data_IF_075621358021
#
_entry.id   IF_075621358021
#
_cell.length_a   1.000
_cell.length_b   1.000
_cell.length_c   1.000
_cell.angle_alpha   90.00
_cell.angle_beta   90.00
_cell.angle_gamma   90.00
#
_symmetry.space_group_name_H-M   'P 1'
#
loop_
_entity.id
_entity.type
_entity.pdbx_description
1 polymer ?
#
# COMPACT_ATOMS: atom_id res chain seq x y z
N UNK A 1 -16.08 4.31 -12.16
CA UNK A 1 -15.51 3.61 -10.97
C UNK A 1 -14.63 4.14 -10.23
N UNK A 2 -14.70 4.51 -8.89
CA UNK A 2 -13.76 4.95 -8.05
C UNK A 2 -12.78 4.22 -7.56
N UNK A 3 -11.74 4.78 -7.06
CA UNK A 3 -10.55 3.73 -6.68
C UNK A 3 -9.93 4.86 -5.41
N UNK A 4 -9.86 4.04 -3.99
CA UNK A 4 -9.06 4.83 -3.47
C UNK A 4 -7.16 4.50 -3.32
N UNK A 5 -6.38 4.91 -2.98
CA UNK A 5 -4.66 4.29 -2.83
C UNK A 5 -4.57 5.05 -1.78
N UNK A 6 -3.90 4.25 -0.84
CA UNK A 6 -3.24 4.14 0.34
C UNK A 6 -1.71 4.30 -0.54
N UNK A 7 -0.93 4.85 0.59
CA UNK A 7 0.64 4.95 -0.01
C UNK A 7 0.52 5.14 -1.55
N UNK A 8 -0.26 6.27 -2.50
CA UNK A 8 0.24 6.68 -3.49
C UNK A 8 1.49 7.18 -3.82
N UNK A 9 2.08 7.85 -3.40
CA UNK A 9 3.34 8.22 -3.61
C UNK A 9 4.51 7.25 -3.77
N UNK A 10 3.95 6.15 -3.59
CA UNK A 10 4.92 5.11 -3.66
C UNK A 10 5.29 4.68 -5.39
N UNK A 11 6.24 3.47 -5.55
CA UNK A 11 6.36 2.89 -6.56
C UNK A 11 5.01 2.44 -7.01
N UNK A 12 4.30 1.41 -6.56
CA UNK A 12 3.38 1.20 -6.87
C UNK A 12 1.90 1.95 -6.67
N UNK A 13 1.94 3.27 -6.25
CA UNK A 13 0.78 3.98 -6.05
C UNK A 13 0.75 4.58 -7.28
N UNK A 14 2.06 5.15 -8.23
CA UNK A 14 1.81 5.74 -9.21
C UNK A 14 1.86 5.03 -10.15
N UNK A 15 1.94 4.00 -10.43
CA UNK A 15 2.10 2.81 -11.57
C UNK A 15 0.46 2.32 -11.68
N UNK A 16 -0.26 2.15 -10.54
CA UNK A 16 -1.36 1.77 -10.41
C UNK A 16 -2.18 3.02 -10.71
N UNK A 17 -2.34 3.84 -10.34
CA UNK A 17 -2.83 4.85 -10.21
C UNK A 17 -2.77 5.55 -11.89
N UNK A 18 -1.29 5.67 -12.80
CA UNK A 18 -1.46 5.41 -13.86
C UNK A 18 -2.39 4.79 -15.19
N UNK A 19 -2.11 3.52 -14.51
CA UNK A 19 -3.52 2.00 -15.24
C UNK A 19 -4.70 2.30 -14.79
N UNK A 20 -4.87 3.08 -13.52
CA UNK A 20 -6.33 3.09 -13.42
C UNK A 20 -7.25 4.46 -14.11
N UNK A 21 -6.34 5.51 -14.05
CA UNK A 21 -6.46 6.69 -14.66
C UNK A 21 -7.01 6.40 -16.31
N UNK A 22 -5.74 5.31 -17.25
CA UNK A 22 -6.22 4.62 -18.49
C UNK A 22 -7.26 4.38 -18.71
N UNK A 23 -8.19 3.65 -17.41
CA UNK A 23 -9.20 3.18 -17.21
C UNK A 23 -10.45 3.76 -17.36
N UNK A 24 -10.41 4.88 -17.51
CA UNK A 24 -11.27 5.89 -17.00
C UNK A 24 -11.59 5.80 -15.79
N UNK A 25 -11.11 5.38 -14.61
CA UNK A 25 -11.35 5.65 -12.75
C UNK A 25 -10.89 7.21 -12.70
N UNK A 26 -12.06 7.42 -11.45
CA UNK A 26 -11.60 8.68 -10.54
C UNK A 26 -10.92 7.68 -9.61
N UNK A 27 -9.43 8.25 -9.69
CA UNK A 27 -8.74 8.12 -8.22
C UNK A 27 -8.51 9.48 -6.92
N UNK A 28 -8.25 8.40 -6.11
CA UNK A 28 -8.29 8.95 -4.85
C UNK A 28 -7.12 8.32 -4.27
N UNK A 29 -6.02 9.33 -3.79
CA UNK A 29 -4.91 8.95 -3.24
C UNK A 29 -4.96 9.31 -1.67
N UNK A 30 -4.52 8.80 -0.46
CA UNK A 30 -3.96 9.29 0.52
C UNK A 30 -2.26 9.69 0.26
N UNK A 31 -1.83 10.71 0.85
CA UNK A 31 -0.45 11.05 1.43
C UNK A 31 -0.78 11.48 2.76
N UNK A 32 0.17 11.37 3.53
CA UNK A 32 0.94 11.50 4.84
C UNK A 32 0.94 13.47 4.88
N UNK A 33 0.63 13.89 5.85
CA UNK A 33 1.44 15.48 6.19
C UNK A 33 2.95 15.32 6.17
N UNK A 34 3.59 16.11 5.58
CA UNK A 34 4.63 16.47 5.87
C UNK A 34 5.04 17.84 5.84
N UNK A 35 6.37 18.22 6.32
CA UNK A 35 7.04 19.12 5.96
C UNK A 35 7.76 19.62 4.59
N UNK A 36 8.04 18.39 4.33
CA UNK A 36 8.47 18.62 2.76
C UNK A 36 7.08 18.03 1.78
N UNK A 37 7.85 18.21 0.63
CA UNK A 37 6.93 17.43 -0.53
C UNK A 37 7.54 16.14 -0.51
N UNK A 38 6.16 14.89 -0.33
CA UNK A 38 7.12 13.87 -1.10
C UNK A 38 6.12 13.16 -2.25
N UNK A 39 5.85 13.68 -2.85
CA UNK A 39 4.92 13.53 -4.37
C UNK A 39 5.77 13.59 -5.37
N UNK A 40 6.34 13.68 -5.44
CA UNK A 40 7.89 13.51 -6.59
C UNK A 40 7.22 12.45 -7.98
N UNK A 41 7.22 11.87 -7.33
CA UNK A 41 6.04 10.00 -8.09
C UNK A 41 5.42 10.32 -9.03
N UNK A 42 4.49 11.34 -8.39
CA UNK A 42 3.00 11.37 -8.64
C UNK A 42 3.05 12.93 -9.31
N UNK A 43 4.16 13.94 -9.48
CA UNK A 43 4.21 15.03 -9.57
C UNK A 43 3.44 15.31 -11.49
N UNK A 44 3.90 14.31 -12.34
CA UNK A 44 3.38 14.43 -13.34
C UNK A 44 1.88 14.09 -13.73
N UNK A 45 1.41 12.95 -12.97
CA UNK A 45 -0.19 13.16 -12.27
C UNK A 45 -0.66 14.03 -11.93
N UNK A 46 -0.57 14.20 -10.91
CA UNK A 46 -0.86 16.17 -10.64
C UNK A 46 -0.90 16.87 -11.58
N UNK A 47 -0.13 17.07 -12.58
CA UNK A 47 -0.10 18.25 -13.48
C UNK A 47 -0.96 17.60 -14.85
N UNK A 48 -0.74 16.70 -15.06
CA UNK A 48 -1.79 16.28 -16.00
C UNK A 48 -3.23 16.34 -15.75
N UNK A 49 -3.35 15.65 -15.16
CA UNK A 49 -5.03 15.80 -14.55
C UNK A 49 -5.50 16.51 -13.49
N UNK A 50 -4.82 17.94 -13.16
CA UNK A 50 -5.00 19.22 -12.49
C UNK A 50 -6.20 20.28 -13.44
N UNK A 51 -7.13 20.46 -11.88
CA UNK A 51 -8.52 20.97 -12.64
C UNK A 51 -9.64 19.79 -12.29
N UNK A 52 -9.44 18.51 -12.47
CA UNK A 52 -10.00 17.74 -13.16
C UNK A 52 -10.75 16.88 -12.03
N UNK A 53 -11.66 16.61 -11.91
CA UNK A 53 -12.24 15.53 -10.82
C UNK A 53 -11.64 13.75 -10.68
N UNK A 54 -10.59 13.48 -12.11
CA UNK A 54 -10.08 12.27 -11.96
C UNK A 54 -8.68 11.84 -11.31
N UNK A 55 -8.20 12.97 -10.64
CA UNK A 55 -6.79 12.31 -9.47
C UNK A 55 -7.13 13.74 -8.78
N UNK A 56 -7.61 12.69 -7.55
CA UNK A 56 -7.54 13.69 -5.64
C UNK A 56 -6.61 13.14 -5.05
N UNK A 57 -6.00 14.06 -4.24
CA UNK A 57 -5.52 13.68 -3.07
C UNK A 57 -5.66 14.49 -1.77
N UNK A 58 -5.60 13.27 -0.67
CA UNK A 58 -6.28 13.65 0.70
C UNK A 58 -4.94 13.43 1.88
N UNK A 59 -5.17 14.17 2.56
CA UNK A 59 -4.34 13.85 3.70
C UNK A 59 -4.92 13.18 4.57
N UNK A 60 -3.99 12.13 5.07
CA UNK A 60 -4.47 11.06 5.77
C UNK A 60 -3.62 10.22 6.67
N UNK A 61 -3.52 9.34 7.58
CA UNK A 61 -2.23 8.30 8.06
C UNK A 61 -3.58 7.22 8.70
N UNK A 62 -2.98 5.98 8.75
CA UNK A 62 -3.14 4.87 8.51
C UNK A 62 -3.82 4.65 9.81
N UNK A 63 -2.84 4.79 10.83
CA UNK A 63 -3.55 4.95 12.54
C UNK A 63 -4.64 5.95 12.58
N UNK A 64 -4.82 7.06 11.59
CA UNK A 64 -6.53 7.80 12.01
C UNK A 64 -7.48 7.23 11.72
N UNK A 65 -8.18 6.02 12.49
CA UNK A 65 -9.08 5.25 11.96
C UNK A 65 -10.00 6.38 11.61
N UNK A 66 -10.65 7.38 12.82
CA UNK A 66 -11.71 8.31 12.17
C UNK A 66 -11.30 9.21 10.84
N UNK A 67 -10.20 9.82 10.36
CA UNK A 67 -9.52 10.30 9.19
C UNK A 67 -10.14 9.54 8.06
N UNK A 68 -9.59 8.01 8.29
CA UNK A 68 -9.95 6.87 7.30
C UNK A 68 -11.08 6.45 7.12
N UNK A 69 -12.25 6.41 7.99
CA UNK A 69 -13.61 6.09 7.93
C UNK A 69 -14.17 7.33 7.54
N UNK A 70 -13.51 8.71 7.67
CA UNK A 70 -14.69 10.28 6.90
C UNK A 70 -14.49 10.36 5.54
N UNK A 71 -13.31 9.81 4.98
CA UNK A 71 -12.35 9.72 3.52
C UNK A 71 -13.33 8.57 2.89
N UNK A 72 -13.78 7.68 3.63
CA UNK A 72 -14.04 6.24 2.85
C UNK A 72 -15.76 6.79 2.38
N UNK A 73 -16.01 7.25 3.48
CA UNK A 73 -17.70 7.98 3.52
C UNK A 73 -17.96 8.39 2.94
N UNK A 74 -16.55 9.64 2.06
CA UNK A 74 -16.80 11.03 1.69
C UNK A 74 -16.77 10.55 0.31
N UNK A 75 -16.11 9.72 -0.02
CA UNK A 75 -15.14 9.15 -1.79
C UNK A 75 -16.65 8.23 -2.38
N UNK A 76 -17.01 7.25 -1.08
CA UNK A 76 -17.61 5.78 -1.46
C UNK A 76 -17.44 5.04 -2.38
N UNK A 77 -15.50 4.73 -2.49
CA UNK A 77 -14.82 4.13 -3.71
C UNK A 77 -15.93 2.59 -3.80
N UNK A 78 -15.30 2.26 -5.22
CA UNK A 78 -16.00 1.03 -5.47
C UNK A 78 -14.99 -0.24 -5.08
N UNK A 79 -13.21 0.50 -5.39
CA UNK A 79 -12.19 -0.16 -4.86
C UNK A 79 -11.30 0.64 -3.98
N UNK A 80 -10.69 0.08 -2.96
CA UNK A 80 -9.34 -0.02 -1.98
C UNK A 80 -8.48 -0.68 -2.44
N UNK A 81 -7.35 0.14 -2.33
CA UNK A 81 -5.89 -0.16 -2.77
C UNK A 81 -5.18 -0.21 -1.35
N UNK A 82 -4.83 -1.06 -0.90
CA UNK A 82 -3.94 -0.47 0.58
C UNK A 82 -2.67 -0.49 0.04
N UNK A 83 -1.64 -0.08 -0.16
CA UNK A 83 -0.08 0.02 -0.57
C UNK A 83 0.55 0.56 0.86
N UNK A 84 0.49 1.59 1.21
CA UNK A 84 0.61 2.11 2.34
C UNK A 84 1.30 1.42 3.52
N UNK A 85 2.90 1.34 3.72
CA UNK A 85 3.54 0.49 4.59
C UNK A 85 5.15 1.58 4.82
N UNK A 86 5.51 1.00 6.10
CA UNK A 86 7.18 1.41 6.22
C UNK A 86 7.76 -0.04 5.36
N UNK A 87 8.16 0.25 4.23
CA UNK A 87 8.65 -1.38 3.71
C UNK A 87 9.73 -1.55 3.33
N UNK A 88 11.03 -0.83 4.31
CA UNK A 88 12.45 -0.55 4.10
C UNK A 88 12.22 -1.78 4.91
N UNK A 89 12.87 -3.43 5.15
CA UNK A 89 13.22 -4.04 6.37
C UNK A 89 14.12 -3.42 7.31
N UNK A 90 15.09 -3.03 6.77
CA UNK A 90 16.08 -2.65 7.67
C UNK A 90 15.88 -1.49 8.51
N UNK A 91 14.92 -0.52 8.24
CA UNK A 91 14.38 0.86 9.50
C UNK A 91 13.41 -0.15 10.13
N UNK A 92 12.65 -0.98 10.06
CA UNK A 92 12.12 -1.90 10.90
C UNK A 92 12.42 -2.04 12.10
N UNK A 93 13.81 -2.63 11.80
CA UNK A 93 14.80 -2.96 13.35
C UNK A 93 14.51 -1.82 14.17
N UNK A 94 14.65 -0.93 13.31
CA UNK A 94 15.19 0.37 14.39
C UNK A 94 14.14 1.46 14.78
N UNK A 95 12.73 1.13 14.12
CA UNK A 95 11.86 1.54 14.21
C UNK A 95 10.31 0.46 14.04
N UNK A 96 10.47 -0.33 15.01
CA UNK A 96 9.56 -1.56 15.25
C UNK A 96 8.16 -0.86 15.60
N UNK A 97 7.79 -0.58 17.01
CA UNK A 97 6.75 0.31 16.71
C UNK A 97 5.88 0.91 15.72
N UNK A 98 6.96 2.29 14.52
CA UNK A 98 6.27 2.89 14.07
C UNK A 98 5.84 2.01 12.69
N UNK A 99 6.90 0.80 12.52
CA UNK A 99 6.54 -0.35 11.28
C UNK A 99 5.23 -1.20 11.61
N UNK A 100 5.03 -1.41 12.96
CA UNK A 100 4.20 -2.62 13.25
C UNK A 100 2.03 -1.18 13.50
N UNK A 101 2.45 -0.47 13.18
CA UNK A 101 1.22 1.10 12.95
C UNK A 101 0.96 0.73 11.37
N UNK A 102 1.57 0.08 10.75
CA UNK A 102 1.17 -0.56 9.05
C UNK A 102 -0.02 -1.97 9.20
N UNK A 103 0.01 -2.65 10.26
CA UNK A 103 -0.87 -3.82 10.52
C UNK A 103 -2.17 -3.49 11.15
N UNK A 104 -2.21 -2.30 11.97
CA UNK A 104 -2.71 -1.56 12.66
C UNK A 104 -3.91 -0.94 11.33
N UNK A 105 -2.91 -0.17 10.71
CA UNK A 105 -3.87 0.70 9.71
C UNK A 105 -4.56 -0.31 8.76
N UNK A 106 -4.50 -1.55 8.58
CA UNK A 106 -5.10 -2.31 7.75
C UNK A 106 -6.45 -2.61 8.31
N UNK A 107 -5.94 -3.30 9.82
CA UNK A 107 -7.32 -2.89 10.97
C UNK A 107 -8.71 -2.02 10.83
N UNK A 108 -7.96 -0.66 10.82
CA UNK A 108 -8.67 0.45 10.47
C UNK A 108 -9.27 0.45 8.88
N UNK A 109 -8.92 0.30 8.18
CA UNK A 109 -9.57 0.34 6.71
C UNK A 109 -10.57 -0.46 6.81
N UNK A 110 -10.05 -2.04 7.24
CA UNK A 110 -11.30 -2.91 7.08
C UNK A 110 -12.02 -2.93 7.55
N UNK A 111 -12.18 -2.09 9.37
CA UNK A 111 -13.74 -1.69 10.18
C UNK A 111 -14.38 -0.42 8.85
N UNK A 112 -13.76 0.38 8.24
CA UNK A 112 -14.34 1.66 7.55
C UNK A 112 -14.83 0.87 6.40
N UNK A 113 -14.66 -0.01 5.66
CA UNK A 113 -15.09 -1.07 5.04
C UNK A 113 -16.21 -1.39 5.41
N UNK A 114 -16.20 -2.88 6.40
CA UNK A 114 -17.10 -3.05 6.75
C UNK A 114 -18.45 -2.45 7.52
N UNK A 115 -18.14 -1.18 7.64
CA UNK A 115 -18.99 0.00 8.61
C UNK A 115 -19.50 0.91 7.26
N UNK A 116 -19.07 0.34 6.10
CA UNK A 116 -19.55 1.08 4.65
C UNK A 116 -21.03 0.76 3.99
N UNK A 117 -22.11 1.68 3.94
CA UNK A 117 -23.26 1.35 3.22
C UNK A 117 -23.16 0.74 1.77
N UNK A 118 -22.33 0.52 0.90
CA UNK A 118 -21.43 0.29 0.05
C UNK A 118 -20.65 -0.91 0.09
N UNK A 119 -21.05 -1.37 -1.15
CA UNK A 119 -20.25 -3.14 -1.29
C UNK A 119 -18.78 -2.17 -1.71
N UNK A 120 -17.62 -2.84 -0.87
CA UNK A 120 -16.39 -2.40 -1.44
C UNK A 120 -15.37 -3.42 -1.88
N UNK A 121 -14.72 -3.25 -2.73
CA UNK A 121 -13.39 -4.41 -3.31
C UNK A 121 -12.34 -3.85 -2.34
N UNK A 122 -11.93 -4.65 -1.22
CA UNK A 122 -10.62 -4.27 -0.28
C UNK A 122 -9.21 -5.13 -1.27
N UNK A 123 -8.04 -4.45 -1.62
CA UNK A 123 -7.07 -5.29 -1.74
C UNK A 123 -6.07 -4.61 -0.87
N UNK A 124 -5.01 -5.94 -0.49
CA UNK A 124 -3.99 -5.25 0.44
C UNK A 124 -3.01 -5.85 -0.37
N UNK A 125 -1.78 -4.85 0.13
CA UNK A 125 -0.32 -5.50 -0.73
C UNK A 125 0.17 -6.33 0.75
N UNK A 126 0.78 -7.81 0.31
CA UNK A 126 1.35 -8.15 1.16
C UNK A 126 2.56 -8.08 0.52
N UNK A 127 3.31 -9.43 1.39
CA UNK A 127 4.92 -9.27 0.83
C UNK A 127 5.20 -10.93 1.21
N UNK A 128 6.15 -11.02 0.10
CA UNK A 128 7.53 -12.27 -0.10
C UNK A 128 8.20 -11.96 1.16
N UNK A 129 8.46 -11.40 2.20
CA UNK A 129 8.59 -10.98 3.20
C UNK A 129 8.25 -11.75 4.46
N UNK A 130 7.03 -12.27 4.10
CA UNK A 130 6.34 -13.42 4.98
C UNK A 130 6.66 -14.21 4.95
N UNK A 131 7.39 -15.41 4.01
CA UNK A 131 7.95 -16.06 4.09
C UNK A 131 9.31 -16.29 4.76
N UNK A 132 10.06 -15.24 5.05
CA UNK A 132 11.08 -15.03 5.11
C UNK A 132 12.23 -15.90 5.61
N UNK A 133 12.08 -16.90 6.37
CA UNK A 133 12.98 -18.22 6.57
C UNK A 133 12.76 -19.53 6.26
N UNK A 134 10.92 -19.64 5.16
CA UNK A 134 10.94 -21.30 4.82
C UNK A 134 12.00 -21.56 4.23
N UNK A 135 12.22 -23.10 4.18
CA UNK A 135 13.53 -23.13 3.67
C UNK A 135 12.78 -24.24 2.44
N UNK A 136 12.14 -23.94 2.01
CA UNK A 136 11.00 -24.57 0.38
C UNK A 136 12.22 -23.63 -0.68
N UNK A 137 11.79 -24.87 -1.17
CA UNK A 137 12.48 -24.60 -2.95
C UNK A 137 11.65 -23.43 -3.47
N UNK A 138 10.12 -23.21 -3.66
CA UNK A 138 8.96 -22.97 -4.22
C UNK A 138 8.25 -22.57 -3.19
N UNK A 139 7.50 -20.93 -2.96
CA UNK A 139 6.99 -20.94 -2.38
C UNK A 139 5.75 -20.58 -2.99
N UNK A 140 4.26 -20.89 -2.63
CA UNK A 140 3.19 -20.64 -2.75
C UNK A 140 1.70 -20.32 -1.79
N UNK A 141 0.97 -19.86 -2.05
CA UNK A 141 -0.24 -19.56 -1.21
C UNK A 141 -0.19 -19.91 0.24
N UNK A 142 0.32 -21.63 0.16
CA UNK A 142 0.00 -22.80 0.88
C UNK A 142 0.93 -22.67 2.04
N UNK A 143 1.94 -22.10 1.48
CA UNK A 143 3.02 -22.14 2.32
C UNK A 143 3.46 -21.39 3.43
N UNK A 144 4.35 -22.30 4.75
CA UNK A 144 4.08 -21.07 5.89
C UNK A 144 4.64 -20.34 5.95
N UNK A 145 3.88 -19.01 6.92
CA UNK A 145 4.65 -17.92 6.94
C UNK A 145 5.98 -17.79 8.22
N UNK A 146 6.97 -17.79 7.99
CA UNK A 146 8.01 -17.34 8.72
C UNK A 146 8.72 -16.18 8.87
N UNK A 147 7.80 -15.51 9.07
CA UNK A 147 8.94 -13.43 9.14
C UNK A 147 9.76 -13.39 10.23
N UNK A 148 11.00 -12.60 9.98
CA UNK A 148 11.93 -12.62 10.09
C UNK A 148 12.32 -11.09 10.49
N UNK A 149 11.86 -10.14 10.91
CA UNK A 149 11.52 -8.75 10.59
C UNK A 149 10.36 -8.43 11.54
N UNK A 150 10.29 -6.67 11.99
CA UNK A 150 8.99 -6.47 12.32
C UNK A 150 8.29 -6.02 11.23
N UNK A 151 8.91 -5.66 9.86
CA UNK A 151 8.31 -5.46 8.62
C UNK A 151 7.28 -7.00 8.47
N UNK A 152 7.99 -7.90 8.31
CA UNK A 152 7.31 -9.28 8.23
C UNK A 152 6.39 -9.53 8.78
N UNK A 153 6.07 -9.11 10.42
CA UNK A 153 5.54 -9.23 10.90
C UNK A 153 4.16 -8.85 11.09
N UNK A 154 4.26 -7.87 10.56
CA UNK A 154 3.34 -6.68 10.36
C UNK A 154 2.66 -7.05 9.23
N UNK A 155 2.86 -6.97 8.00
CA UNK A 155 2.01 -8.15 7.23
C UNK A 155 1.86 -9.23 7.24
N UNK A 156 2.60 -10.05 8.19
CA UNK A 156 1.28 -11.37 8.41
C UNK A 156 0.16 -11.03 9.12
N UNK A 157 0.38 -9.94 10.04
CA UNK A 157 -0.91 -9.74 10.64
C UNK A 157 -1.69 -9.05 9.70
N UNK A 158 -1.50 -8.26 8.97
CA UNK A 158 -2.39 -7.11 8.05
C UNK A 158 -3.11 -8.55 6.90
N UNK A 159 -2.25 -9.61 6.46
CA UNK A 159 -2.23 -10.50 5.36
C UNK A 159 -3.73 -11.27 6.35
N UNK A 160 -3.54 -12.09 7.24
CA UNK A 160 -4.69 -12.69 8.25
C UNK A 160 -5.53 -11.70 8.96
N UNK A 161 -5.48 -10.63 8.59
CA UNK A 161 -7.20 -9.85 9.16
C UNK A 161 -7.85 -9.97 8.43
N UNK A 162 -6.95 -9.61 6.70
CA UNK A 162 -7.52 -9.47 5.73
C UNK A 162 -8.62 -10.84 5.33
N UNK A 163 -7.80 -11.60 5.28
CA UNK A 163 -8.10 -12.73 4.96
C UNK A 163 -9.62 -13.17 6.50
N UNK A 164 -9.26 -13.19 7.61
CA UNK A 164 -10.34 -13.37 8.27
C UNK A 164 -12.04 -12.07 8.05
N UNK A 165 -11.51 -11.18 7.68
CA UNK A 165 -12.68 -10.19 7.27
C UNK A 165 -13.43 -10.67 6.34
N UNK A 166 -12.62 -11.37 5.13
CA UNK A 166 -13.31 -11.85 4.09
C UNK A 166 -14.27 -13.19 4.59
N UNK A 167 -13.39 -14.05 5.39
CA UNK A 167 -14.16 -15.78 6.17
C UNK A 167 -15.40 -15.31 6.63
N UNK A 168 -14.84 -14.10 7.80
CA UNK A 168 -16.59 -14.11 8.89
C UNK A 168 -17.63 -12.95 8.50
N UNK A 169 -16.96 -11.73 7.94
CA UNK A 169 -18.07 -10.84 7.57
C UNK A 169 -18.07 -11.11 6.13
N UNK A 170 -17.81 -11.58 5.29
CA UNK A 170 -18.33 -11.79 3.79
C UNK A 170 -17.84 -10.49 2.94
N UNK A 171 -17.19 -9.77 3.62
CA UNK A 171 -16.03 -8.99 2.51
C UNK A 171 -15.05 -9.31 1.66
N UNK A 172 -15.45 -8.94 0.33
CA UNK A 172 -14.54 -8.85 -0.92
C UNK A 172 -13.59 -8.25 -0.72
N UNK A 173 -12.21 -9.17 0.44
CA UNK A 173 -11.34 -8.61 0.28
C UNK A 173 -10.21 -9.61 0.11
N UNK A 174 -8.67 -9.09 -0.30
CA UNK A 174 -7.93 -9.92 -1.07
C UNK A 174 -6.59 -9.30 -1.06
N UNK A 175 -5.44 -10.60 -0.75
CA UNK A 175 -4.46 -10.32 -0.64
C UNK A 175 -3.57 -10.72 -1.73
N UNK A 176 -2.48 -9.50 -2.04
CA UNK A 176 -1.51 -9.43 -2.89
C UNK A 176 -0.07 -9.69 -2.33
N UNK A 177 0.45 -11.32 -2.65
CA UNK A 177 1.91 -11.43 -2.24
C UNK A 177 2.56 -10.99 -3.15
N UNK A 178 3.24 -9.62 -2.68
CA UNK A 178 4.20 -9.29 -3.63
C UNK A 178 5.43 -9.78 -3.22
N UNK A 179 6.37 -10.03 -4.32
CA UNK A 179 7.79 -10.31 -4.33
C UNK A 179 8.42 -9.25 -5.24
N UNK A 180 9.83 -9.07 -4.87
CA UNK A 180 10.62 -8.22 -5.40
C UNK A 180 10.43 -7.57 -6.79
N UNK A 181 9.85 -6.24 -6.91
CA UNK A 181 9.99 -5.64 -8.21
C UNK A 181 10.53 -4.20 -8.05
N UNK A 182 11.17 -4.12 -9.86
CA UNK A 182 11.60 -3.26 -9.70
C UNK A 182 11.24 -2.07 -10.95
N UNK A 183 11.66 -0.97 -10.83
CA UNK A 183 11.04 0.16 -11.54
C UNK A 183 12.01 1.70 -11.89
N UNK A 184 12.42 2.08 -12.62
CA UNK A 184 12.88 3.20 -12.70
C UNK A 184 12.35 4.63 -11.36
N UNK A 185 11.10 4.25 -11.04
CA UNK A 185 10.72 4.89 -9.75
C UNK A 185 11.06 4.02 -8.21
N UNK A 186 11.79 3.60 -8.28
CA UNK A 186 12.18 2.30 -7.28
C UNK A 186 13.21 3.38 -5.91
N UNK A 187 12.48 3.11 -4.71
CA UNK A 187 13.67 4.35 -3.73
C UNK A 187 15.17 4.00 -3.57
N UNK A 188 15.20 5.24 -3.79
CA UNK A 188 16.75 5.11 -4.11
C UNK A 188 17.65 4.39 -2.65
N UNK A 189 17.58 4.12 -1.31
CA UNK A 189 17.71 3.48 -1.05
C UNK A 189 17.76 1.85 -0.80
N UNK A 190 17.09 1.32 -1.79
CA UNK A 190 16.86 -0.40 -2.46
C UNK A 190 18.28 -0.32 -3.32
N UNK A 191 18.53 -1.94 -2.93
CA UNK A 191 19.81 -2.36 -3.40
C UNK A 191 19.92 -2.28 -4.86
N UNK A 192 18.90 -2.49 -6.03
CA UNK A 192 18.54 -2.40 -7.18
C UNK A 192 18.87 -0.57 -7.72
N UNK A 193 18.27 0.21 -7.00
CA UNK A 193 18.56 1.13 -7.52
C UNK A 193 19.53 1.88 -6.75
N UNK A 194 20.50 1.45 -5.81
CA UNK A 194 21.61 2.07 -5.77
C UNK A 194 22.83 1.45 -6.78
N UNK A 195 22.49 0.54 -6.83
CA UNK A 195 23.64 -0.47 -8.02
C UNK A 195 23.75 0.56 -9.51
N UNK A 196 22.26 0.67 -9.82
CA UNK A 196 21.91 1.59 -10.67
C UNK A 196 22.75 3.09 -10.71
N UNK A 197 22.10 3.63 -9.81
CA UNK A 197 22.85 5.00 -9.73
C UNK A 197 24.26 4.97 -9.57
N UNK A 198 25.13 4.09 -8.99
CA UNK A 198 26.35 3.84 -8.65
C UNK A 198 26.87 3.57 -10.26
N UNK A 199 26.67 2.83 -10.94
CA UNK A 199 26.95 2.71 -12.13
C UNK A 199 27.00 4.14 -13.43
N UNK A 200 25.57 4.75 -13.43
CA UNK A 200 25.46 6.04 -14.08
C UNK A 200 26.41 6.94 -13.18
N UNK A 201 26.98 6.88 -12.42
CA UNK A 201 28.11 8.11 -11.87
C UNK A 201 29.15 7.79 -12.29
N UNK A 202 29.51 6.70 -12.63
CA UNK A 202 30.96 6.09 -13.06
C UNK A 202 31.05 6.35 -14.29
N UNK A 203 29.98 6.26 -15.00
CA UNK A 203 29.89 6.55 -16.94
C UNK A 203 29.74 8.03 -16.78
#
# INVERSE_FOLDING_TARGET
>A
MKALITGITGQDGYYLSKLLLEKDYEVHGTIRRSSTFNTSRIDSLIAEYDGTEKFKLYYSDLIDSSSLTNLISLIQPDEIYNLAAQSHVAVSFKNPVYTSQTGLGTLNILEAVKNSNKEIKYYQASSSEMYGGANEEKLDELSLFDPKSPYAASKVFAHNMTKIYRESYGLFCVNGILFNHESPLRGETFVTRKISRAVGRIY
#
